data_IF_721284397454
#
_entry.id   IF_721284397454
#
_cell.length_a   1.000
_cell.length_b   1.000
_cell.length_c   1.000
_cell.angle_alpha   90.00
_cell.angle_beta   90.00
_cell.angle_gamma   90.00
#
_symmetry.space_group_name_H-M   'P 1'
#
loop_
_entity.id
_entity.type
_entity.pdbx_description
1 polymer ?
#
# COMPACT_ATOMS: atom_id res chain seq x y z
N UNK A 1 2.88 -28.11 -25.39
CA UNK A 1 3.67 -27.55 -24.39
C UNK A 1 3.43 -25.98 -24.50
N UNK A 2 2.60 -25.44 -23.90
CA UNK A 2 2.02 -24.41 -23.53
C UNK A 2 2.64 -23.68 -22.45
N UNK A 3 3.04 -22.62 -22.52
CA UNK A 3 3.57 -21.95 -21.26
C UNK A 3 3.12 -21.56 -21.16
N UNK A 4 1.80 -21.34 -20.00
CA UNK A 4 0.87 -20.50 -18.77
C UNK A 4 2.09 -19.27 -18.47
N UNK A 5 1.38 -17.93 -19.23
CA UNK A 5 1.72 -16.71 -18.82
C UNK A 5 1.58 -16.37 -17.33
N UNK A 6 2.25 -16.44 -16.47
CA UNK A 6 1.59 -16.32 -14.92
C UNK A 6 1.18 -14.59 -14.78
N UNK A 7 0.03 -14.60 -14.28
CA UNK A 7 -0.49 -13.58 -14.17
C UNK A 7 0.39 -12.46 -13.71
N UNK A 8 0.75 -12.01 -13.65
CA UNK A 8 1.14 -10.63 -13.16
C UNK A 8 0.28 -9.57 -12.11
N UNK A 9 -0.45 -9.98 -11.01
CA UNK A 9 -1.38 -9.11 -10.84
C UNK A 9 -1.17 -7.87 -9.61
N UNK A 10 0.30 -8.12 -9.71
CA UNK A 10 1.01 -7.52 -8.82
C UNK A 10 1.84 -5.79 -9.31
N UNK A 11 1.01 -4.82 -8.60
CA UNK A 11 1.61 -3.60 -8.62
C UNK A 11 1.35 -2.49 -9.04
N UNK A 12 -0.11 -2.09 -8.37
CA UNK A 12 -0.40 -0.81 -8.06
C UNK A 12 0.09 0.28 -7.08
N UNK A 13 1.57 0.30 -7.28
CA UNK A 13 1.64 1.25 -6.53
C UNK A 13 3.14 2.53 -6.65
N UNK A 14 3.38 2.50 -7.90
CA UNK A 14 4.49 3.66 -7.87
C UNK A 14 4.94 3.89 -9.34
N UNK A 15 3.44 3.73 -10.69
CA UNK A 15 4.60 3.77 -11.71
C UNK A 15 4.42 5.60 -12.23
N UNK A 16 4.04 6.02 -11.62
CA UNK A 16 2.83 7.20 -12.17
C UNK A 16 4.93 8.37 -11.90
N UNK A 17 5.19 8.36 -10.69
CA UNK A 17 6.27 8.89 -10.92
C UNK A 17 8.09 8.81 -11.25
N UNK A 18 8.04 7.31 -12.09
CA UNK A 18 9.01 6.49 -12.49
C UNK A 18 8.43 7.06 -14.10
N UNK A 19 7.64 7.23 -14.32
CA UNK A 19 7.04 7.19 -16.23
C UNK A 19 6.98 8.43 -16.22
N UNK A 20 6.77 8.91 -15.55
CA UNK A 20 7.29 11.00 -15.52
C UNK A 20 8.42 11.11 -15.91
N UNK A 21 9.35 10.63 -14.87
CA UNK A 21 10.41 10.78 -15.04
C UNK A 21 11.30 10.10 -16.24
N UNK A 22 10.52 9.14 -16.53
CA UNK A 22 10.89 8.17 -18.19
C UNK A 22 10.55 9.75 -19.06
N UNK A 23 9.11 10.10 -19.11
CA UNK A 23 8.59 10.86 -19.95
C UNK A 23 9.32 12.19 -20.14
N UNK A 24 9.48 12.58 -19.26
CA UNK A 24 10.77 14.19 -18.82
C UNK A 24 12.02 13.65 -19.86
N UNK A 25 12.74 12.34 -19.23
CA UNK A 25 14.14 11.72 -19.68
C UNK A 25 13.93 11.59 -21.36
N UNK A 26 12.77 11.22 -22.07
CA UNK A 26 12.77 10.59 -22.85
C UNK A 26 11.95 12.25 -23.93
N UNK A 27 11.64 12.91 -23.63
CA UNK A 27 11.17 14.58 -23.72
C UNK A 27 12.67 15.13 -23.91
N UNK A 28 13.79 15.41 -23.19
CA UNK A 28 14.87 15.50 -22.97
C UNK A 28 15.76 15.04 -23.65
N UNK A 29 16.02 13.49 -24.26
CA UNK A 29 16.57 13.10 -25.24
C UNK A 29 16.23 13.28 -26.61
N UNK A 30 14.76 13.95 -26.90
CA UNK A 30 13.95 14.17 -28.24
C UNK A 30 14.04 15.46 -28.46
N UNK A 31 14.45 16.03 -27.78
CA UNK A 31 14.77 17.70 -27.47
C UNK A 31 16.72 17.64 -28.07
N UNK A 32 17.30 16.42 -27.49
CA UNK A 32 18.76 16.81 -27.60
C UNK A 32 19.19 16.18 -29.06
N UNK A 33 18.62 15.09 -29.55
CA UNK A 33 18.54 14.50 -30.96
C UNK A 33 17.98 15.38 -31.94
N UNK A 34 16.95 16.38 -31.55
CA UNK A 34 16.78 17.62 -32.93
C UNK A 34 17.85 18.64 -33.20
N UNK A 35 19.06 18.32 -32.25
CA UNK A 35 19.83 19.86 -32.14
C UNK A 35 21.10 18.65 -32.80
N UNK A 36 21.40 17.27 -32.72
CA UNK A 36 22.41 16.78 -33.77
C UNK A 36 22.61 17.04 -35.59
N UNK A 37 20.95 16.90 -35.50
CA UNK A 37 20.73 17.20 -37.20
C UNK A 37 21.19 18.79 -38.08
N UNK A 38 21.22 19.33 -36.65
CA UNK A 38 21.68 20.44 -37.74
C UNK A 38 23.25 20.76 -37.51
N UNK A 39 23.86 20.76 -39.30
CA UNK A 39 25.14 20.59 -39.73
C UNK A 39 25.34 22.05 -39.19
N UNK A 40 25.93 22.25 -38.10
CA UNK A 40 26.41 23.63 -37.58
C UNK A 40 28.06 23.64 -37.62
N UNK A 41 28.69 22.59 -38.00
CA UNK A 41 30.15 21.80 -38.13
C UNK A 41 30.90 22.66 -39.63
N UNK A 42 29.87 23.59 -40.51
CA UNK A 42 30.18 24.11 -41.45
C UNK A 42 30.43 25.05 -41.60
N UNK A 43 29.75 25.77 -40.76
CA UNK A 43 29.58 27.63 -41.04
C UNK A 43 30.67 28.48 -40.01
N UNK A 44 31.20 27.62 -39.08
CA UNK A 44 32.15 28.22 -38.39
C UNK A 44 34.16 28.25 -38.61
N UNK A 45 34.05 28.66 -39.89
CA UNK A 45 35.52 28.89 -40.08
C UNK A 45 35.70 30.18 -40.77
N UNK A 46 36.41 31.17 -39.84
CA UNK A 46 36.95 32.05 -40.50
C UNK A 46 35.92 33.33 -39.63
N UNK A 47 36.15 33.87 -38.76
CA UNK A 47 36.35 35.24 -38.05
C UNK A 47 36.62 35.32 -36.48
N UNK A 48 37.11 36.41 -36.25
CA UNK A 48 37.45 36.97 -34.89
C UNK A 48 36.16 37.08 -33.90
N UNK A 49 35.16 37.46 -34.57
CA UNK A 49 34.11 37.09 -34.27
C UNK A 49 33.51 36.12 -33.40
N UNK A 50 33.75 35.01 -34.13
CA UNK A 50 33.37 33.41 -34.30
C UNK A 50 34.15 32.72 -32.58
N UNK A 51 35.58 33.42 -32.22
CA UNK A 51 35.38 32.80 -31.03
C UNK A 51 34.93 33.18 -30.02
N UNK A 52 35.03 34.82 -30.02
CA UNK A 52 33.74 35.53 -28.79
C UNK A 52 32.04 34.55 -28.56
N UNK A 53 31.89 34.55 -29.81
CA UNK A 53 30.58 33.83 -29.82
C UNK A 53 30.42 31.83 -29.85
N UNK A 54 31.80 31.33 -29.73
CA UNK A 54 32.06 30.19 -29.09
C UNK A 54 32.20 30.30 -27.69
N UNK A 55 32.88 31.37 -26.84
CA UNK A 55 33.04 31.47 -25.59
C UNK A 55 31.99 31.31 -24.82
N UNK A 56 31.14 32.47 -25.58
CA UNK A 56 29.56 32.69 -24.92
C UNK A 56 29.05 31.44 -25.43
N UNK A 57 28.90 30.36 -25.90
CA UNK A 57 28.13 29.40 -26.15
C UNK A 57 28.49 28.38 -24.92
N UNK A 58 29.83 28.36 -24.90
CA UNK A 58 30.68 26.94 -24.07
C UNK A 58 30.15 27.52 -22.51
N UNK A 59 30.13 28.63 -22.27
CA UNK A 59 29.48 29.72 -21.34
C UNK A 59 28.23 29.52 -20.85
N UNK A 60 27.34 29.36 -21.80
CA UNK A 60 25.73 29.02 -21.66
C UNK A 60 25.75 27.51 -21.44
N UNK A 61 26.53 27.10 -22.41
CA UNK A 61 26.09 25.53 -22.22
C UNK A 61 26.74 24.89 -20.59
N UNK A 62 27.56 25.30 -20.00
CA UNK A 62 27.93 25.15 -19.12
C UNK A 62 27.24 25.46 -17.64
N UNK A 63 26.82 26.48 -17.89
CA UNK A 63 25.60 27.14 -16.98
C UNK A 63 24.51 26.24 -17.04
N UNK A 64 23.97 26.24 -17.99
CA UNK A 64 22.80 24.90 -18.56
C UNK A 64 23.22 23.62 -18.11
N UNK A 65 24.33 23.16 -18.24
CA UNK A 65 24.78 21.76 -17.72
C UNK A 65 24.26 21.91 -15.82
N UNK A 66 25.22 23.27 -15.45
CA UNK A 66 25.46 23.32 -13.71
C UNK A 66 23.74 23.25 -13.45
N UNK A 67 22.92 23.75 -14.16
CA UNK A 67 21.34 24.01 -13.70
C UNK A 67 20.91 22.69 -13.46
N UNK A 68 21.38 22.01 -14.95
CA UNK A 68 20.00 20.57 -14.85
C UNK A 68 21.28 19.41 -13.99
N UNK A 69 22.37 20.51 -13.18
CA UNK A 69 22.80 19.32 -12.05
C UNK A 69 22.65 19.51 -10.75
N UNK A 70 22.31 21.33 -10.64
CA UNK A 70 22.02 21.42 -9.58
C UNK A 70 20.61 21.49 -9.07
N UNK A 71 19.39 22.02 -10.41
CA UNK A 71 17.91 21.87 -9.63
C UNK A 71 17.40 20.45 -8.93
N UNK A 72 18.13 19.17 -9.43
CA UNK A 72 17.77 17.91 -8.79
C UNK A 72 18.20 17.73 -7.49
N UNK A 73 19.58 18.21 -7.17
CA UNK A 73 20.78 18.53 -6.22
C UNK A 73 19.91 19.37 -4.75
N UNK A 74 19.34 20.60 -4.93
CA UNK A 74 18.23 21.28 -4.54
C UNK A 74 17.16 20.65 -4.18
N UNK A 75 16.87 20.01 -5.02
CA UNK A 75 14.96 19.26 -5.08
C UNK A 75 14.96 18.28 -3.85
N UNK A 76 16.16 17.30 -4.21
CA UNK A 76 17.13 16.31 -2.83
C UNK A 76 17.29 16.94 -1.74
N UNK A 77 17.71 18.08 -1.58
CA UNK A 77 17.62 18.69 -0.50
C UNK A 77 16.96 19.08 -0.01
N UNK A 78 16.24 19.55 -0.68
CA UNK A 78 14.50 20.03 -0.06
C UNK A 78 13.62 19.62 0.71
N UNK A 79 13.68 17.85 -0.26
CA UNK A 79 13.24 16.40 0.07
C UNK A 79 13.44 16.08 1.29
N UNK A 80 14.61 16.03 1.57
CA UNK A 80 15.54 15.44 2.58
C UNK A 80 15.04 16.40 3.94
N UNK A 81 15.06 17.80 4.07
CA UNK A 81 14.44 18.68 5.08
C UNK A 81 12.89 18.45 4.94
N UNK A 82 12.46 17.72 4.12
CA UNK A 82 10.91 17.80 4.17
C UNK A 82 10.62 16.11 4.71
N UNK A 83 11.82 15.30 5.06
CA UNK A 83 11.59 13.91 5.32
C UNK A 83 12.25 13.89 6.81
N UNK A 84 11.91 14.20 7.76
CA UNK A 84 12.20 14.95 9.30
C UNK A 84 12.72 12.98 10.22
N UNK A 85 11.90 12.28 9.49
CA UNK A 85 11.53 10.82 10.10
C UNK A 85 10.83 10.92 11.21
N UNK A 86 10.09 11.56 11.69
CA UNK A 86 9.38 12.08 12.60
C UNK A 86 8.27 11.72 12.98
N UNK A 87 7.92 10.93 14.22
CA UNK A 87 6.43 10.14 14.46
C UNK A 87 5.36 10.62 15.40
N UNK A 88 4.29 10.53 15.41
CA UNK A 88 3.83 11.27 16.19
C UNK A 88 3.74 10.65 17.70
N UNK A 89 3.21 11.94 18.57
CA UNK A 89 3.50 12.05 19.51
C UNK A 89 2.33 12.70 20.84
N UNK A 90 2.14 12.25 22.20
CA UNK A 90 1.15 12.96 22.84
C UNK A 90 2.12 13.22 23.82
N UNK A 91 1.28 14.71 24.96
CA UNK A 91 1.40 14.67 25.71
C UNK A 91 0.92 14.12 27.07
N UNK A 92 0.26 12.93 26.51
CA UNK A 92 -0.11 12.48 28.65
C UNK A 92 1.32 11.67 28.77
N UNK A 93 1.19 11.43 29.76
CA UNK A 93 2.68 11.20 30.45
C UNK A 93 3.12 9.69 30.51
N UNK A 94 1.61 8.87 30.60
CA UNK A 94 1.76 7.69 30.13
C UNK A 94 1.25 7.05 28.77
N UNK A 95 1.67 8.06 27.83
CA UNK A 95 1.75 7.60 26.65
C UNK A 95 2.95 6.59 26.04
N UNK A 96 2.69 6.05 24.63
CA UNK A 96 3.75 5.59 24.11
C UNK A 96 3.55 5.80 22.55
N UNK A 97 4.83 5.92 22.17
CA UNK A 97 5.49 6.40 20.68
C UNK A 97 6.88 5.78 20.87
N UNK A 98 7.01 5.19 19.08
CA UNK A 98 8.29 4.32 19.30
C UNK A 98 8.43 3.84 17.92
N UNK A 99 9.85 4.32 17.12
CA UNK A 99 10.35 4.16 15.43
C UNK A 99 11.43 3.01 16.18
N UNK A 100 11.03 2.10 15.36
CA UNK A 100 12.43 1.46 15.49
C UNK A 100 12.79 0.25 14.60
N UNK A 101 13.73 -0.76 14.73
CA UNK A 101 13.78 -1.99 13.74
C UNK A 101 14.02 -2.53 14.84
N UNK A 102 13.89 -4.45 14.43
CA UNK A 102 14.47 -5.37 15.57
C UNK A 102 14.57 -6.03 14.55
N UNK A 103 15.45 -6.93 14.92
CA UNK A 103 15.70 -8.59 14.52
C UNK A 103 14.49 -9.69 14.78
N UNK A 104 13.77 -10.28 14.02
CA UNK A 104 13.16 -11.23 14.02
C UNK A 104 13.00 -12.82 13.59
N UNK A 105 13.35 -13.64 13.84
CA UNK A 105 13.89 -14.62 13.38
C UNK A 105 14.86 -14.57 12.51
N UNK A 106 15.90 -13.99 12.78
CA UNK A 106 16.93 -13.52 11.93
C UNK A 106 17.30 -12.63 10.77
N UNK A 107 15.82 -11.57 10.75
CA UNK A 107 15.39 -11.20 9.79
C UNK A 107 14.91 -9.61 10.32
N UNK A 108 15.45 -7.88 9.83
CA UNK A 108 14.95 -7.21 10.43
C UNK A 108 13.24 -6.75 10.24
N UNK A 109 12.66 -6.69 11.26
CA UNK A 109 11.38 -6.13 11.05
C UNK A 109 11.30 -4.86 11.58
N UNK A 110 10.43 -4.04 10.97
CA UNK A 110 10.04 -2.31 11.19
C UNK A 110 8.47 -2.44 11.79
N UNK A 111 8.72 -1.11 13.16
CA UNK A 111 7.94 -0.66 13.87
C UNK A 111 7.41 0.39 13.89
N UNK A 112 6.53 1.12 13.98
CA UNK A 112 5.52 1.85 14.77
C UNK A 112 4.87 1.82 15.57
N UNK A 113 4.53 2.54 16.86
CA UNK A 113 4.33 2.03 18.16
C UNK A 113 3.87 3.50 18.23
N UNK A 114 2.47 3.50 18.30
CA UNK A 114 1.72 4.70 19.22
C UNK A 114 0.35 4.51 20.00
N UNK A 115 0.22 4.85 20.91
CA UNK A 115 -0.74 4.83 21.97
C UNK A 115 -0.65 6.35 22.85
N UNK A 116 -2.06 6.72 23.38
CA UNK A 116 -2.15 7.84 23.85
C UNK A 116 -2.42 7.35 25.54
N UNK A 117 -2.82 6.00 25.89
CA UNK A 117 -2.53 5.27 26.96
C UNK A 117 -1.65 3.96 27.22
N UNK A 118 -0.69 3.93 27.90
CA UNK A 118 0.17 2.75 27.51
C UNK A 118 -0.67 1.01 27.80
N UNK A 119 -1.71 1.17 28.80
CA UNK A 119 -2.80 0.42 29.73
C UNK A 119 -3.87 0.10 28.21
N UNK A 120 -3.99 0.87 27.39
CA UNK A 120 -4.72 0.15 26.49
C UNK A 120 -4.55 -1.05 26.12
N UNK A 121 -5.48 -1.49 25.13
CA UNK A 121 -5.08 -3.20 24.64
C UNK A 121 -4.48 -2.65 23.52
N UNK A 122 -3.41 -3.22 22.87
CA UNK A 122 -2.65 -3.79 21.76
C UNK A 122 -2.97 -3.89 20.65
N UNK A 123 -3.25 -3.47 19.58
CA UNK A 123 -3.76 -3.64 18.03
C UNK A 123 -2.59 -3.89 17.40
N UNK A 124 -2.12 -5.44 17.16
CA UNK A 124 -1.24 -4.97 15.44
C UNK A 124 -2.42 -5.05 14.33
N UNK A 125 -1.20 -4.12 13.90
CA UNK A 125 -2.08 -4.16 12.06
C UNK A 125 -0.94 -4.42 11.28
N UNK A 126 -1.38 -5.40 10.72
CA UNK A 126 -0.81 -5.97 9.66
C UNK A 126 -1.06 -5.36 8.52
N UNK A 127 0.28 -4.67 7.79
CA UNK A 127 0.02 -3.71 6.32
C UNK A 127 -0.73 -4.36 5.33
N UNK A 128 -1.09 -3.75 4.52
CA UNK A 128 -2.09 -3.76 3.29
C UNK A 128 -1.50 -4.65 2.59
N UNK A 129 -0.23 -4.62 2.39
CA UNK A 129 0.26 -4.91 1.55
C UNK A 129 2.14 -5.41 1.74
N UNK A 130 2.17 -6.80 1.43
CA UNK A 130 4.21 -6.70 1.27
C UNK A 130 4.85 -5.33 0.61
N UNK A 131 5.37 -4.86 1.73
CA UNK A 131 6.30 -3.60 1.75
C UNK A 131 5.58 -2.39 0.89
N UNK A 132 3.79 -2.20 1.95
CA UNK A 132 3.39 -0.78 2.05
C UNK A 132 3.33 -0.85 3.34
N UNK A 133 3.82 0.21 4.34
CA UNK A 133 3.47 1.00 5.64
C UNK A 133 2.43 1.44 5.60
N UNK A 134 1.59 1.41 6.59
CA UNK A 134 0.18 2.18 6.68
C UNK A 134 -0.07 3.37 7.72
N UNK A 135 1.59 2.93 8.57
CA UNK A 135 1.64 3.98 9.42
C UNK A 135 1.66 5.73 8.36
N UNK A 136 2.04 5.55 7.34
CA UNK A 136 2.75 7.08 6.43
C UNK A 136 1.02 7.47 6.06
N UNK A 137 -0.17 6.66 6.01
CA UNK A 137 -1.29 7.56 6.27
C UNK A 137 -1.89 8.07 7.43
N UNK A 138 -1.43 7.58 8.93
CA UNK A 138 -1.94 8.21 9.77
C UNK A 138 -1.09 9.64 9.78
N UNK A 139 0.36 9.45 9.54
CA UNK A 139 0.79 11.25 9.32
C UNK A 139 0.06 12.04 8.56
N UNK A 140 -0.71 11.57 7.69
CA UNK A 140 -1.48 12.31 6.63
C UNK A 140 -2.71 12.95 7.20
N UNK A 141 -3.52 11.78 7.52
CA UNK A 141 -5.05 11.86 7.91
C UNK A 141 -5.28 11.80 9.32
N UNK A 142 -5.26 13.52 10.28
CA UNK A 142 -4.91 13.36 11.33
C UNK A 142 -5.98 13.39 11.78
N UNK A 143 -7.28 13.05 11.62
CA UNK A 143 -8.52 12.93 12.23
C UNK A 143 -8.86 11.62 12.81
N UNK A 144 -8.08 10.40 12.68
CA UNK A 144 -7.68 9.16 13.36
C UNK A 144 -7.67 9.55 14.34
N UNK A 145 -8.13 9.08 15.40
CA UNK A 145 -8.31 8.40 16.79
C UNK A 145 -7.97 6.78 17.12
N UNK A 146 -7.36 6.44 16.73
CA UNK A 146 -7.15 5.02 16.86
C UNK A 146 -6.49 4.97 18.55
N UNK A 147 -5.54 5.53 18.31
CA UNK A 147 -4.65 5.35 19.54
C UNK A 147 -5.28 5.85 20.73
N UNK A 148 -6.18 6.03 21.39
CA UNK A 148 -7.13 6.30 22.08
C UNK A 148 -7.94 5.58 22.76
N UNK A 149 -7.96 4.11 21.74
CA UNK A 149 -8.48 3.45 22.46
C UNK A 149 -7.82 2.29 22.58
N UNK A 150 -6.39 2.02 21.69
CA UNK A 150 -5.16 1.31 21.65
C UNK A 150 -4.01 1.54 21.56
N UNK A 151 -3.09 0.91 21.66
CA UNK A 151 -1.93 0.71 21.44
C UNK A 151 -1.81 0.52 19.79
N UNK A 152 -1.31 0.90 18.98
CA UNK A 152 -2.15 0.48 17.86
C UNK A 152 -0.15 0.30 17.10
N UNK A 153 0.20 -0.66 16.78
CA UNK A 153 1.55 -1.22 16.31
C UNK A 153 1.51 -1.51 14.38
N UNK A 154 1.93 -0.49 14.41
CA UNK A 154 2.09 -0.94 12.86
C UNK A 154 3.56 -1.22 12.67
N UNK A 155 3.35 -2.82 11.63
CA UNK A 155 4.79 -3.44 11.34
C UNK A 155 5.14 -3.32 9.86
N UNK A 156 6.28 -3.04 9.26
CA UNK A 156 7.10 -3.39 8.46
C UNK A 156 7.44 -4.72 8.01
N UNK A 157 7.12 -5.78 7.64
CA UNK A 157 7.66 -7.08 7.40
C UNK A 157 8.87 -7.14 6.89
N UNK A 158 9.39 -8.45 6.88
CA UNK A 158 11.19 -8.07 6.88
C UNK A 158 11.22 -8.12 5.64
N UNK A 159 12.69 -7.59 5.71
CA UNK A 159 13.04 -6.09 4.95
C UNK A 159 12.19 -5.54 3.89
N UNK A 160 11.45 -4.64 4.92
CA UNK A 160 10.35 -3.75 3.92
C UNK A 160 10.22 -2.30 4.85
N UNK A 161 9.19 -1.35 4.27
CA UNK A 161 9.50 -0.09 5.19
C UNK A 161 10.88 0.14 4.81
N UNK A 162 10.81 0.74 6.68
CA UNK A 162 11.88 1.07 7.61
C UNK A 162 13.04 0.14 7.93
N UNK A 163 12.78 -1.22 7.59
CA UNK A 163 13.69 -2.27 8.07
C UNK A 163 14.23 -3.08 6.54
N UNK A 164 14.17 -2.43 5.57
CA UNK A 164 14.91 -2.27 4.44
C UNK A 164 16.45 -1.87 4.43
N UNK A 165 17.19 -3.01 3.95
CA UNK A 165 18.70 -2.49 3.62
C UNK A 165 18.77 -3.34 2.72
N UNK A 166 20.17 -2.85 1.71
CA UNK A 166 21.13 -3.50 0.52
C UNK A 166 21.44 -5.18 0.89
N UNK A 167 21.20 -5.89 2.28
CA UNK A 167 21.63 -7.27 2.11
C UNK A 167 20.30 -7.98 2.32
N UNK A 168 19.19 -7.48 1.78
CA UNK A 168 17.87 -8.31 1.85
C UNK A 168 17.96 -9.32 1.34
N UNK A 169 17.68 -10.74 2.20
CA UNK A 169 17.60 -12.03 1.67
C UNK A 169 16.13 -11.85 1.14
N UNK A 170 16.00 -11.84 -0.30
CA UNK A 170 14.95 -12.00 -1.02
C UNK A 170 14.03 -13.44 -0.67
N UNK A 171 14.61 -14.37 -0.78
CA UNK A 171 14.50 -15.76 -0.71
C UNK A 171 13.89 -15.93 0.46
N UNK A 172 14.23 -15.83 1.53
CA UNK A 172 13.78 -15.75 2.72
C UNK A 172 12.02 -14.72 2.98
N UNK A 173 11.73 -13.99 1.88
CA UNK A 173 10.73 -13.28 2.09
C UNK A 173 9.42 -14.76 1.69
N UNK A 174 8.71 -15.68 2.51
CA UNK A 174 7.74 -16.56 1.98
C UNK A 174 6.60 -16.23 3.15
N UNK A 175 5.05 -16.95 2.29
CA UNK A 175 4.50 -17.24 3.25
C UNK A 175 4.81 -17.78 4.90
N UNK A 176 5.17 -18.95 4.64
CA UNK A 176 5.71 -19.59 5.92
C UNK A 176 6.25 -18.67 7.09
N UNK A 177 7.05 -17.60 6.32
CA UNK A 177 8.41 -17.07 7.31
C UNK A 177 7.92 -16.26 7.80
N UNK A 178 6.83 -15.29 7.13
CA UNK A 178 5.82 -14.37 7.75
C UNK A 178 4.81 -14.81 8.44
N UNK A 179 4.32 -15.89 8.35
CA UNK A 179 3.31 -16.46 9.62
C UNK A 179 4.13 -16.31 10.49
N UNK A 180 5.86 -17.48 10.39
CA UNK A 180 6.22 -17.33 11.52
C UNK A 180 6.78 -15.94 12.31
N UNK A 181 6.72 -14.88 11.60
CA UNK A 181 7.31 -13.75 12.20
C UNK A 181 5.73 -12.66 12.77
N UNK A 182 4.70 -13.08 11.84
CA UNK A 182 3.43 -12.69 12.41
C UNK A 182 3.20 -13.20 13.68
N UNK A 183 3.22 -14.24 14.07
CA UNK A 183 3.56 -15.08 15.86
C UNK A 183 4.72 -14.84 16.25
N UNK A 184 5.77 -14.55 16.19
CA UNK A 184 6.88 -13.69 17.02
C UNK A 184 6.75 -12.28 17.55
N UNK A 185 6.26 -11.60 16.59
CA UNK A 185 5.95 -10.11 16.72
C UNK A 185 4.76 -10.06 17.49
N UNK A 186 3.65 -10.93 17.13
CA UNK A 186 2.91 -11.30 18.45
C UNK A 186 3.19 -11.44 20.12
N UNK A 187 3.67 -12.62 20.05
CA UNK A 187 4.71 -13.12 21.39
C UNK A 187 5.30 -11.86 21.95
N UNK A 188 6.06 -11.09 20.84
CA UNK A 188 7.09 -10.11 21.32
C UNK A 188 6.06 -8.80 21.92
N UNK A 189 4.96 -8.77 20.99
CA UNK A 189 3.99 -7.27 21.85
C UNK A 189 2.98 -7.63 23.55
N UNK A 190 3.16 -9.10 23.51
CA UNK A 190 2.50 -9.70 24.62
C UNK A 190 3.22 -9.27 25.85
N UNK A 191 4.40 -9.69 25.89
CA UNK A 191 5.45 -9.97 26.86
C UNK A 191 5.67 -8.48 26.74
N UNK A 192 5.92 -7.51 25.84
CA UNK A 192 6.40 -5.90 26.06
C UNK A 192 5.37 -5.30 26.68
N UNK A 193 4.01 -5.33 26.57
CA UNK A 193 2.96 -4.76 27.02
C UNK A 193 1.99 -5.33 28.38
N UNK A 194 2.80 -7.04 28.70
CA UNK A 194 2.72 -7.70 29.57
C UNK A 194 0.57 -7.74 29.55
N UNK A 195 0.64 -8.14 28.21
CA UNK A 195 -1.00 -8.52 27.36
C UNK A 195 -0.88 -10.22 27.76
N UNK A 196 -1.79 -10.99 28.02
CA UNK A 196 -1.89 -12.32 27.65
C UNK A 196 -2.96 -12.23 26.17
N UNK A 197 -3.17 -11.45 25.48
CA UNK A 197 -3.91 -11.67 24.16
C UNK A 197 -3.63 -10.06 23.66
N UNK A 198 -3.78 -9.58 22.29
CA UNK A 198 -3.76 -8.58 21.43
C UNK A 198 -4.94 -8.61 20.76
N UNK A 199 -5.18 -7.72 20.30
CA UNK A 199 -6.05 -7.83 19.09
C UNK A 199 -5.23 -7.74 17.73
N UNK A 200 -5.43 -8.25 16.58
CA UNK A 200 -5.15 -8.54 15.24
C UNK A 200 -5.86 -8.00 13.74
N UNK A 201 -5.44 -7.10 13.50
CA UNK A 201 -6.13 -6.28 11.86
C UNK A 201 -4.92 -6.69 11.43
N UNK A 202 -6.14 -7.12 10.35
CA UNK A 202 -5.22 -7.62 8.73
C UNK A 202 -6.30 -6.34 7.58
N UNK A 203 -5.14 -5.13 7.15
CA UNK A 203 -5.93 -4.81 6.06
C UNK A 203 -5.12 -5.03 4.69
N UNK A 204 -6.25 -5.32 3.86
CA UNK A 204 -6.32 -5.31 2.25
C UNK A 204 -5.64 -7.00 2.09
N UNK A 205 -3.90 -6.78 1.71
CA UNK A 205 -3.10 -8.14 1.35
C UNK A 205 -2.77 -8.39 2.84
N UNK A 206 -2.68 -7.73 3.69
CA UNK A 206 -2.37 -7.97 5.14
C UNK A 206 -3.62 -8.94 5.89
N UNK A 207 -4.68 -8.79 5.42
CA UNK A 207 -5.68 -9.57 5.85
C UNK A 207 -5.79 -11.22 5.44
N UNK A 208 -4.95 -11.13 4.60
CA UNK A 208 -4.84 -12.43 4.53
C UNK A 208 -3.41 -13.64 5.33
N UNK A 209 -2.84 -12.86 5.79
CA UNK A 209 -1.69 -13.17 6.80
C UNK A 209 -2.18 -13.10 7.92
N UNK A 210 -3.04 -12.32 8.37
CA UNK A 210 -3.70 -11.98 9.66
C UNK A 210 -5.01 -13.08 10.10
N UNK A 211 -5.94 -13.10 8.97
CA UNK A 211 -6.41 -14.59 8.74
C UNK A 211 -5.82 -15.65 9.35
N UNK A 212 -4.70 -16.07 8.06
CA UNK A 212 -4.45 -17.11 8.30
C UNK A 212 -3.74 -17.73 9.63
N UNK A 213 -2.99 -16.67 10.97
CA UNK A 213 -2.43 -16.73 11.49
C UNK A 213 -3.64 -16.60 12.79
N UNK A 214 -4.63 -16.44 12.35
CA UNK A 214 -5.33 -16.18 14.20
C UNK A 214 -5.99 -17.72 13.68
N UNK A 215 -5.75 -18.13 12.44
CA UNK A 215 -6.54 -19.69 12.24
C UNK A 215 -5.45 -20.75 12.91
N UNK A 216 -4.16 -20.53 12.71
CA UNK A 216 -3.22 -21.18 13.65
C UNK A 216 -3.05 -21.10 14.68
N UNK A 217 -3.24 -19.81 15.75
CA UNK A 217 -2.86 -19.51 16.96
C UNK A 217 -3.93 -18.52 17.62
N UNK A 218 -5.33 -19.10 17.70
CA UNK A 218 -6.33 -18.27 18.38
C UNK A 218 -6.13 -17.74 19.60
N UNK A 219 -5.04 -18.79 20.36
CA UNK A 219 -4.76 -18.28 22.02
C UNK A 219 -4.41 -16.84 22.13
N UNK A 220 -3.64 -16.90 21.17
CA UNK A 220 -3.30 -15.36 21.07
C UNK A 220 -4.13 -13.99 21.23
N UNK A 221 -5.17 -13.99 20.35
CA UNK A 221 -6.21 -12.78 20.12
C UNK A 221 -7.25 -12.54 21.27
N UNK A 222 -7.61 -12.15 20.44
CA UNK A 222 -9.26 -11.17 21.80
C UNK A 222 -10.05 -11.68 20.67
N UNK A 223 -9.77 -11.03 19.30
CA UNK A 223 -10.42 -11.04 18.04
C UNK A 223 -9.70 -10.35 16.94
N UNK A 224 -10.27 -11.48 15.06
CA UNK A 224 -9.52 -10.95 14.28
C UNK A 224 -10.49 -9.84 14.02
N UNK A 225 -9.63 -8.91 13.34
CA UNK A 225 -10.40 -7.90 12.17
C UNK A 225 -9.85 -7.50 10.68
N UNK A 226 -10.62 -7.69 10.12
CA UNK A 226 -10.75 -7.79 8.62
C UNK A 226 -10.78 -7.02 7.94
N UNK A 227 -9.62 -5.79 7.89
CA UNK A 227 -10.45 -4.25 7.26
C UNK A 227 -9.98 -4.47 5.47
N UNK A 228 -10.89 -4.54 4.39
CA UNK A 228 -10.56 -4.44 3.35
C UNK A 228 -10.44 -5.83 3.25
N UNK A 229 -11.27 -6.90 3.79
CA UNK A 229 -10.72 -8.40 3.62
C UNK A 229 -10.63 -8.84 2.52
N UNK A 230 -9.39 -9.20 1.67
CA UNK A 230 -9.28 -10.17 0.48
C UNK A 230 -9.99 -11.51 0.23
N UNK A 231 -10.95 -12.08 -0.06
CA UNK A 231 -11.99 -13.37 0.24
C UNK A 231 -11.37 -14.04 -1.05
N UNK A 232 -11.45 -13.49 -1.79
CA UNK A 232 -11.06 -14.77 -3.03
C UNK A 232 -10.19 -13.34 -4.16
N UNK A 233 -9.55 -13.97 -5.02
CA UNK A 233 -8.52 -13.52 -6.36
C UNK A 233 -9.08 -14.02 -7.68
N UNK A 234 -10.21 -15.17 -7.46
CA UNK A 234 -10.81 -15.66 -8.88
C UNK A 234 -11.57 -14.63 -9.55
N UNK A 235 -12.04 -14.91 -10.69
CA UNK A 235 -12.64 -14.76 -11.57
C UNK A 235 -14.20 -13.66 -11.46
N UNK A 236 -14.39 -14.51 -10.38
CA UNK A 236 -15.72 -13.64 -9.64
C UNK A 236 -15.40 -12.53 -8.97
N UNK A 237 -14.00 -11.92 -8.45
CA UNK A 237 -13.83 -10.95 -8.13
C UNK A 237 -13.64 -9.87 -8.90
N UNK A 238 -13.02 -10.34 -10.32
CA UNK A 238 -12.83 -9.40 -11.57
C UNK A 238 -14.29 -9.00 -11.98
N UNK A 239 -15.33 -9.82 -11.95
CA UNK A 239 -16.51 -9.68 -12.57
C UNK A 239 -17.58 -8.84 -11.50
N UNK A 240 -17.43 -8.74 -10.42
CA UNK A 240 -17.76 -7.78 -9.55
C UNK A 240 -16.83 -5.84 -9.77
N UNK A 241 -15.99 -6.41 -9.75
CA UNK A 241 -14.97 -5.34 -10.43
C UNK A 241 -15.56 -4.48 -11.45
N UNK A 242 -15.31 -5.43 -12.58
CA UNK A 242 -16.07 -4.68 -13.74
C UNK A 242 -17.57 -4.27 -13.74
N UNK A 243 -18.16 -5.05 -13.03
CA UNK A 243 -20.12 -4.92 -13.50
C UNK A 243 -20.16 -3.27 -12.47
N UNK A 244 -19.16 -2.91 -11.27
CA UNK A 244 -19.47 -1.72 -10.61
C UNK A 244 -18.42 -0.71 -11.74
N UNK A 245 -17.64 -0.78 -12.34
CA UNK A 245 -17.20 0.11 -13.14
C UNK A 245 -17.86 0.45 -14.49
N UNK A 246 -18.44 -0.64 -15.05
CA UNK A 246 -19.50 -0.46 -16.13
C UNK A 246 -20.58 0.67 -15.78
N UNK A 247 -20.75 -0.25 -14.52
CA UNK A 247 -22.10 0.97 -14.18
C UNK A 247 -21.89 2.36 -14.01
N UNK A 248 -21.00 2.63 -13.22
CA UNK A 248 -20.42 3.98 -13.24
C UNK A 248 -20.08 4.59 -14.19
N UNK A 249 -19.74 4.44 -15.50
CA UNK A 249 -19.15 4.76 -16.32
C UNK A 249 -20.36 4.75 -17.85
N UNK A 250 -21.16 3.68 -17.60
CA UNK A 250 -22.57 4.00 -18.68
C UNK A 250 -23.30 5.67 -17.65
N UNK A 251 -23.76 5.38 -16.41
CA UNK A 251 -24.37 6.31 -15.99
C UNK A 251 -23.70 7.58 -16.11
N UNK A 252 -22.37 7.44 -16.32
CA UNK A 252 -21.70 9.24 -16.34
C UNK A 252 -21.56 9.08 -18.02
N UNK A 253 -22.16 8.34 -19.18
CA UNK A 253 -21.80 8.38 -20.30
C UNK A 253 -20.36 8.51 -21.05
N UNK A 254 -19.51 7.95 -19.98
CA UNK A 254 -18.09 7.45 -20.23
C UNK A 254 -17.79 6.12 -21.64
N UNK A 255 -17.57 6.73 -22.74
CA UNK A 255 -18.04 5.67 -24.02
C UNK A 255 -16.31 5.95 -23.91
N UNK A 256 -15.29 6.77 -23.17
CA UNK A 256 -14.00 6.33 -23.29
C UNK A 256 -13.76 5.14 -22.08
N UNK A 257 -13.40 5.38 -20.93
CA UNK A 257 -13.58 4.67 -20.11
C UNK A 257 -14.24 2.83 -20.34
N UNK A 258 -15.49 3.25 -20.28
CA UNK A 258 -16.53 1.51 -21.12
C UNK A 258 -15.30 0.79 -22.12
N UNK A 259 -15.04 1.55 -23.03
CA UNK A 259 -14.11 0.96 -24.17
C UNK A 259 -12.60 0.53 -23.79
N UNK A 260 -12.03 1.67 -23.06
CA UNK A 260 -11.11 0.64 -22.01
C UNK A 260 -11.12 -0.48 -21.10
N UNK A 261 -12.48 -0.57 -20.54
CA UNK A 261 -12.97 -1.42 -20.03
C UNK A 261 -12.59 -2.81 -20.37
N UNK A 262 -13.40 -2.73 -21.42
CA UNK A 262 -13.63 -3.88 -22.52
C UNK A 262 -12.21 -4.34 -22.95
N UNK A 263 -11.14 -3.68 -23.31
CA UNK A 263 -10.06 -3.81 -24.01
C UNK A 263 -9.27 -4.55 -23.04
N UNK A 264 -9.88 -4.13 -21.64
CA UNK A 264 -8.55 -5.07 -20.36
C UNK A 264 -9.32 -6.17 -20.16
N UNK A 265 -10.45 -6.72 -20.28
CA UNK A 265 -10.89 -7.89 -19.79
C UNK A 265 -11.14 -8.87 -21.30
N UNK A 266 -11.72 -10.58 -20.54
CA UNK A 266 -12.22 -11.18 -21.42
C UNK A 266 -13.32 -11.70 -20.83
N UNK A 267 -14.24 -11.80 -21.61
CA UNK A 267 -15.40 -12.84 -21.03
C UNK A 267 -15.27 -14.25 -21.54
N UNK A 268 -15.95 -14.54 -20.14
CA UNK A 268 -15.58 -16.04 -20.08
C UNK A 268 -16.68 -16.89 -20.29
N UNK A 269 -17.01 -18.22 -21.38
CA UNK A 269 -18.16 -18.78 -21.71
C UNK A 269 -18.94 -19.44 -20.11
N UNK A 270 -18.14 -19.40 -18.95
CA UNK A 270 -19.17 -19.26 -17.47
C UNK A 270 -19.74 -17.57 -17.44
N UNK A 271 -19.93 -16.92 -17.99
CA UNK A 271 -20.62 -15.69 -18.23
C UNK A 271 -19.49 -14.43 -16.80
N UNK A 272 -18.47 -15.30 -16.37
CA UNK A 272 -17.20 -14.49 -15.53
C UNK A 272 -16.68 -13.61 -16.64
N UNK A 273 -15.71 -12.41 -15.93
CA UNK A 273 -14.88 -11.62 -16.15
C UNK A 273 -14.11 -12.33 -15.92
N UNK A 274 -12.89 -12.18 -16.72
CA UNK A 274 -11.19 -12.49 -16.15
C UNK A 274 -10.22 -10.73 -17.03
N UNK A 275 -9.37 -10.64 -15.58
CA UNK A 275 -8.66 -9.00 -16.38
C UNK A 275 -7.71 -9.85 -16.45
N UNK A 276 -7.25 -9.11 -17.88
CA UNK A 276 -6.10 -9.09 -18.74
C UNK A 276 -5.17 -8.48 -18.50
N UNK A 277 -5.16 -6.76 -18.05
CA UNK A 277 -4.35 -5.66 -17.52
C UNK A 277 -4.81 -5.30 -16.56
N UNK A 278 -4.19 -5.88 -15.34
CA UNK A 278 -4.41 -5.29 -14.02
C UNK A 278 -3.93 -3.58 -13.65
N UNK A 279 -3.40 -3.25 -14.71
CA UNK A 279 -2.89 -1.73 -14.18
C UNK A 279 -4.15 -1.22 -14.59
N UNK A 280 -4.51 -1.14 -16.17
CA UNK A 280 -5.32 -0.53 -16.74
C UNK A 280 -6.67 -0.81 -15.91
N UNK A 281 -6.66 -1.99 -15.14
CA UNK A 281 -8.24 -2.45 -14.60
C UNK A 281 -8.19 -1.31 -13.17
N UNK A 282 -7.20 -1.29 -12.09
CA UNK A 282 -6.99 -0.51 -11.24
C UNK A 282 -7.12 0.94 -11.56
N UNK A 283 -6.45 1.23 -12.80
CA UNK A 283 -6.57 3.17 -13.29
C UNK A 283 -7.89 3.40 -13.29
N UNK A 284 -8.93 2.49 -13.88
CA UNK A 284 -9.65 2.56 -13.96
C UNK A 284 -10.93 1.98 -12.75
N UNK A 285 -11.03 1.43 -12.00
CA UNK A 285 -11.33 1.58 -10.60
C UNK A 285 -11.09 2.61 -9.90
N UNK A 286 -10.06 3.40 -9.95
CA UNK A 286 -10.01 4.31 -9.45
C UNK A 286 -10.79 6.11 -10.08
N UNK A 287 -10.56 6.01 -10.99
CA UNK A 287 -11.68 6.56 -12.01
C UNK A 287 -13.09 6.30 -11.85
N UNK A 288 -13.55 4.85 -11.30
CA UNK A 288 -14.84 4.76 -10.99
C UNK A 288 -14.91 5.41 -9.73
N UNK A 289 -14.54 5.66 -8.98
CA UNK A 289 -14.42 5.97 -7.48
C UNK A 289 -14.55 4.53 -6.31
N UNK A 290 -14.10 3.28 -7.13
CA UNK A 290 -13.87 2.48 -6.27
C UNK A 290 -12.47 1.64 -5.36
N UNK A 291 -11.53 2.76 -6.07
CA UNK A 291 -10.11 2.54 -5.94
C UNK A 291 -9.49 2.53 -4.73
N UNK A 292 -8.15 2.32 -4.09
CA UNK A 292 -7.95 2.60 -3.08
C UNK A 292 -8.01 3.72 -1.61
N UNK A 293 -8.59 4.83 -2.27
CA UNK A 293 -9.38 6.31 -1.78
C UNK A 293 -10.40 6.62 -2.59
N UNK A 294 -11.35 6.97 -2.58
CA UNK A 294 -12.57 7.29 -2.85
C UNK A 294 -12.23 8.86 -3.52
N UNK A 295 -12.63 8.77 -4.73
CA UNK A 295 -12.30 10.40 -5.22
C UNK A 295 -11.19 10.77 -5.25
N UNK A 296 -10.47 10.04 -5.76
CA UNK A 296 -8.72 10.44 -5.82
C UNK A 296 -7.89 9.18 -6.92
N UNK A 297 -7.09 9.87 -7.43
CA UNK A 297 -6.24 8.90 -8.16
C UNK A 297 -5.47 8.31 -7.31
N UNK A 298 -4.59 7.42 -7.70
CA UNK A 298 -3.76 6.37 -6.96
C UNK A 298 -2.12 7.13 -6.40
N UNK A 299 -2.51 8.63 -7.56
CA UNK A 299 -1.24 9.47 -7.47
C UNK A 299 -1.80 10.56 -5.99
N UNK A 300 -2.47 10.81 -5.69
CA UNK A 300 -3.03 11.76 -4.81
C UNK A 300 -3.11 11.34 -3.58
N UNK A 301 -3.94 9.71 -3.75
CA UNK A 301 -4.60 8.65 -2.47
C UNK A 301 -3.28 8.48 -1.88
N UNK A 302 -2.25 7.81 -2.67
CA UNK A 302 -1.28 6.98 -2.08
C UNK A 302 0.19 7.44 -2.25
N UNK A 303 0.62 8.03 -3.73
CA UNK A 303 2.00 7.97 -3.84
C UNK A 303 1.84 9.18 -3.13
N UNK A 304 1.44 10.48 -3.32
CA UNK A 304 2.10 12.00 -2.71
C UNK A 304 1.87 12.22 -1.24
N UNK A 305 1.44 11.11 -0.25
CA UNK A 305 1.20 11.03 1.07
C UNK A 305 2.59 10.30 1.38
N UNK A 306 3.50 9.34 0.35
CA UNK A 306 4.12 8.79 0.69
C UNK A 306 5.48 9.58 0.52
N UNK A 307 5.36 10.24 -0.66
CA UNK A 307 6.53 11.48 -1.00
C UNK A 307 6.55 12.44 -0.05
N UNK A 308 5.23 12.84 0.51
CA UNK A 308 5.24 14.43 1.66
C UNK A 308 5.59 13.46 3.33
N UNK A 309 5.38 12.34 3.41
CA UNK A 309 5.29 11.82 4.92
C UNK A 309 6.14 12.55 5.55
N UNK A 310 6.14 12.32 6.53
CA UNK A 310 6.88 13.29 7.94
C UNK A 310 7.73 12.07 9.06
N UNK A 311 7.14 11.17 8.76
CA UNK A 311 7.33 9.72 9.56
C UNK A 311 8.61 8.66 9.24
N UNK A 312 9.07 9.04 7.86
CA UNK A 312 10.04 8.80 7.04
C UNK A 312 11.71 9.80 7.38
N UNK A 313 12.41 9.39 7.14
CA UNK A 313 13.98 9.66 6.03
C UNK A 313 13.83 9.68 4.65
N UNK A 314 14.81 10.57 4.19
CA UNK A 314 14.85 10.62 2.95
C UNK A 314 15.55 9.04 2.12
N UNK A 315 16.52 8.31 3.30
CA UNK A 315 16.96 7.40 3.17
C UNK A 315 15.38 5.71 3.03
N UNK A 316 14.58 6.20 4.64
CA UNK A 316 14.09 5.10 4.70
C UNK A 316 12.84 5.20 3.18
N UNK A 317 12.59 6.51 2.91
CA UNK A 317 11.72 6.40 1.71
C UNK A 317 12.33 6.05 0.36
N UNK A 318 13.69 5.79 -0.10
CA UNK A 318 14.02 4.98 -0.72
C UNK A 318 14.04 3.82 -0.34
N UNK A 319 14.55 3.10 0.70
CA UNK A 319 14.20 1.68 1.07
C UNK A 319 12.81 1.42 0.82
N UNK A 320 12.01 1.87 1.43
CA UNK A 320 10.52 1.94 1.22
C UNK A 320 10.36 1.13 -0.19
N UNK A 321 10.62 2.30 -1.84
CA UNK A 321 10.41 1.96 -2.85
C UNK A 321 11.35 0.50 -3.23
N UNK A 322 12.17 0.58 -2.77
CA UNK A 322 13.49 -0.49 -3.29
C UNK A 322 12.66 -1.68 -2.47
N UNK A 323 12.10 -1.67 -1.21
CA UNK A 323 11.71 -2.67 -0.77
C UNK A 323 10.20 -3.95 -1.94
N UNK A 324 9.78 -2.72 -1.52
CA UNK A 324 8.52 -2.89 -2.66
C UNK A 324 8.78 -3.16 -4.12
N UNK A 325 10.23 -3.02 -4.75
CA UNK A 325 10.47 -3.62 -5.51
C UNK A 325 10.88 -4.84 -5.91
N UNK A 326 11.36 -4.99 -4.40
CA UNK A 326 12.25 -6.02 -4.64
C UNK A 326 11.27 -7.67 -4.16
N UNK A 327 9.86 -6.89 -3.56
CA UNK A 327 8.94 -8.01 -3.17
C UNK A 327 7.89 -8.76 -4.10
N UNK A 328 8.28 -7.99 -5.14
CA UNK A 328 7.34 -8.60 -6.56
C UNK A 328 8.41 -9.36 -7.23
N UNK A 329 9.52 -9.85 -6.28
CA UNK A 329 10.25 -11.14 -7.10
C UNK A 329 10.36 -12.33 -6.20
N UNK A 330 9.97 -12.10 -4.95
CA UNK A 330 9.65 -13.08 -3.90
C UNK A 330 8.73 -13.72 -3.98
N UNK A 331 8.75 -15.32 -3.29
CA UNK A 331 7.56 -16.28 -3.53
C UNK A 331 7.18 -15.72 -2.75
N UNK A 332 6.71 -14.98 -1.59
CA UNK A 332 5.75 -14.53 -1.14
C UNK A 332 4.53 -13.63 -1.44
N UNK A 333 4.91 -13.37 -3.06
CA UNK A 333 3.94 -13.04 -3.87
C UNK A 333 3.46 -13.50 -4.97
N UNK A 334 4.47 -15.05 -4.55
CA UNK A 334 3.16 -16.37 -5.82
C UNK A 334 2.17 -17.19 -4.98
N UNK A 335 3.25 -17.32 -3.45
CA UNK A 335 2.23 -17.97 -2.97
C UNK A 335 1.06 -17.32 -1.73
N UNK A 336 1.29 -16.33 -2.15
CA UNK A 336 -0.46 -15.30 -1.89
C UNK A 336 -1.31 -15.00 -2.96
N UNK A 337 -0.84 -15.05 -3.96
CA UNK A 337 -2.09 -15.38 -4.96
C UNK A 337 -2.87 -16.92 -5.03
N UNK A 338 -3.88 -16.58 -6.01
CA UNK A 338 -4.98 -17.87 -6.12
C UNK A 338 -5.81 -18.53 -5.08
N UNK A 339 -5.63 -17.73 -4.16
CA UNK A 339 -6.91 -18.03 -2.80
C UNK A 339 -8.23 -18.22 -2.57
N UNK A 340 -9.46 -18.84 -2.37
CA UNK A 340 -10.53 -18.63 -1.92
C UNK A 340 -10.69 -18.97 -0.44
N UNK A 341 -10.89 -18.09 0.39
CA UNK A 341 -10.23 -18.30 1.80
C UNK A 341 -12.44 -19.08 2.23
N UNK A 342 -13.41 -18.44 0.74
CA UNK A 342 -14.52 -19.25 1.45
C UNK A 342 -14.64 -21.01 1.59
N UNK A 343 -13.41 -21.23 1.02
CA UNK A 343 -12.78 -22.69 0.78
C UNK A 343 -12.50 -23.51 1.68
N UNK A 344 -10.76 -22.57 1.87
CA UNK A 344 -10.00 -23.13 3.05
C UNK A 344 -9.88 -22.43 4.43
N UNK A 345 -10.80 -21.14 4.82
CA UNK A 345 -10.70 -20.80 6.46
C UNK A 345 -12.11 -20.47 6.36
N UNK A 346 -12.94 -21.72 6.64
CA UNK A 346 -14.92 -21.70 7.12
C UNK A 346 -15.18 -21.36 8.52
N UNK A 347 -14.13 -21.44 9.51
CA UNK A 347 -14.36 -21.25 10.95
C UNK A 347 -12.76 -20.56 11.51
N UNK A 348 -13.44 -19.57 12.71
CA UNK A 348 -11.90 -19.26 13.55
C UNK A 348 -12.53 -19.74 14.80
N UNK A 349 -11.57 -19.93 15.77
CA UNK A 349 -12.20 -20.10 17.22
C UNK A 349 -12.19 -18.48 18.01
N UNK A 350 -12.07 -17.26 17.44
CA UNK A 350 -12.21 -16.21 17.98
C UNK A 350 -13.01 -15.37 17.38
N UNK A 351 -13.82 -14.50 17.86
CA UNK A 351 -14.57 -13.35 17.37
C UNK A 351 -13.80 -12.72 16.35
N UNK A 352 -14.67 -12.90 14.86
CA UNK A 352 -14.09 -11.96 13.42
C UNK A 352 -15.45 -10.83 13.36
N UNK A 353 -14.51 -9.94 13.29
CA UNK A 353 -14.96 -8.54 12.56
C UNK A 353 -14.50 -8.14 11.31
N UNK A 354 -15.36 -7.30 10.24
CA UNK A 354 -15.19 -7.15 9.13
C UNK A 354 -15.57 -5.96 8.62
N UNK A 355 -14.76 -4.85 7.79
CA UNK A 355 -14.68 -3.33 8.50
C UNK A 355 -14.63 -3.22 6.36
N UNK A 356 -15.54 -2.30 5.94
CA UNK A 356 -15.42 -2.29 4.57
C UNK A 356 -15.96 -0.80 3.89
N UNK A 357 -15.22 0.06 3.27
CA UNK A 357 -15.91 0.94 3.00
C UNK A 357 -17.33 0.51 1.69
N UNK A 358 -18.38 1.81 1.73
CA UNK A 358 -19.42 1.58 0.85
C UNK A 358 -19.13 1.21 -0.58
N UNK A 359 -18.25 1.58 -0.97
CA UNK A 359 -17.54 1.36 -2.03
C UNK A 359 -16.24 0.94 -2.86
N UNK A 360 -15.97 0.29 -1.70
CA UNK A 360 -15.10 -0.56 -1.93
C UNK A 360 -14.63 -2.07 -2.94
N UNK A 361 -13.88 -1.72 -4.49
CA UNK A 361 -14.26 -2.67 -5.13
C UNK A 361 -12.74 -3.50 -5.51
N UNK A 362 -11.73 -2.33 -4.84
CA UNK A 362 -10.61 -3.42 -4.78
C UNK A 362 -10.88 -5.12 -3.89
N UNK A 363 -11.07 -4.64 -2.90
CA UNK A 363 -11.78 -5.78 -2.10
C UNK A 363 -13.30 -5.64 -1.94
N UNK A 364 -14.00 -6.40 -3.04
CA UNK A 364 -15.53 -5.98 -3.14
C UNK A 364 -16.08 -6.23 -1.97
N UNK A 365 -16.61 -5.06 -1.40
CA UNK A 365 -17.56 -5.10 -0.09
C UNK A 365 -18.58 -6.26 0.46
N UNK A 366 -19.17 -6.82 -0.60
CA UNK A 366 -20.39 -7.67 -0.99
C UNK A 366 -19.85 -9.08 -1.30
N UNK A 367 -18.12 -9.49 -1.50
CA UNK A 367 -17.77 -10.97 -0.98
C UNK A 367 -17.50 -10.57 0.21
N UNK A 368 -16.71 -9.66 0.65
CA UNK A 368 -16.88 -9.76 2.24
C UNK A 368 -17.63 -9.96 3.46
N UNK A 369 -18.97 -8.79 2.70
CA UNK A 369 -20.36 -9.08 3.72
C UNK A 369 -20.42 -10.67 4.04
N UNK A 370 -20.47 -11.36 2.60
CA UNK A 370 -20.71 -12.51 2.42
C UNK A 370 -20.02 -14.19 3.09
N UNK A 371 -18.87 -13.86 3.03
CA UNK A 371 -17.56 -14.33 3.64
C UNK A 371 -17.71 -14.54 4.80
N UNK A 372 -18.46 -13.09 5.92
CA UNK A 372 -18.56 -12.73 6.86
C UNK A 372 -19.84 -13.50 7.54
N UNK A 373 -20.85 -13.63 6.66
CA UNK A 373 -22.29 -14.34 6.52
C UNK A 373 -21.80 -15.86 6.71
N UNK A 374 -20.63 -16.15 6.29
CA UNK A 374 -20.54 -17.80 6.06
C UNK A 374 -19.88 -18.48 6.99
N UNK A 375 -18.48 -17.65 7.04
CA UNK A 375 -17.75 -18.58 8.43
C UNK A 375 -18.12 -18.26 9.73
N UNK A 376 -18.04 -19.37 10.15
CA UNK A 376 -18.17 -19.52 11.73
C UNK A 376 -17.00 -19.05 12.62
N UNK A 377 -17.88 -18.40 13.78
CA UNK A 377 -16.58 -17.13 14.68
C UNK A 377 -17.72 -17.41 15.93
N UNK A 378 -17.08 -17.48 16.90
CA UNK A 378 -18.03 -17.10 18.61
C UNK A 378 -18.77 -16.00 18.38
N UNK A 379 -18.22 -14.91 17.48
CA UNK A 379 -18.87 -13.97 17.96
C UNK A 379 -18.73 -13.09 16.19
N UNK A 380 -19.26 -12.63 15.17
CA UNK A 380 -19.14 -11.89 14.20
C UNK A 380 -19.85 -10.52 13.50
N UNK A 381 -19.54 -9.72 13.31
CA UNK A 381 -20.10 -8.76 12.47
C UNK A 381 -19.42 -8.09 11.14
N UNK A 382 -20.48 -7.37 10.26
CA UNK A 382 -19.43 -6.49 9.35
C UNK A 382 -20.62 -5.34 9.27
N UNK A 383 -19.22 -4.19 8.87
CA UNK A 383 -19.55 -3.31 9.47
C UNK A 383 -18.92 -2.24 7.71
N UNK A 384 -20.17 -1.74 7.21
CA UNK A 384 -19.87 -1.18 5.81
C UNK A 384 -19.83 0.41 6.44
N UNK A 385 -19.08 0.99 6.19
CA UNK A 385 -18.55 2.37 6.32
C UNK A 385 -18.86 3.08 5.13
N UNK A 386 -19.60 3.97 5.47
CA UNK A 386 -20.17 5.35 4.28
C UNK A 386 -19.31 6.23 4.00
N UNK A 387 -19.02 6.86 2.66
CA UNK A 387 -18.28 7.61 2.05
C UNK A 387 -16.86 7.12 1.79
N UNK A 388 -16.48 5.68 2.26
CA UNK A 388 -15.25 5.15 1.99
C UNK A 388 -15.16 3.93 0.63
N UNK A 389 -14.18 4.09 0.56
CA UNK A 389 -13.67 3.29 -0.64
C UNK A 389 -12.64 2.11 0.03
N UNK A 390 -11.78 1.66 -0.18
CA UNK A 390 -10.67 0.88 -0.14
C UNK A 390 -10.36 1.02 1.40
N UNK A 391 -9.98 2.13 2.02
CA UNK A 391 -9.31 2.53 2.69
C UNK A 391 -10.00 3.49 4.41
N UNK A 392 -11.22 2.45 4.31
CA UNK A 392 -12.06 3.21 5.35
C UNK A 392 -11.33 3.95 6.75
N UNK A 393 -10.52 3.26 7.45
CA UNK A 393 -9.74 4.19 8.37
C UNK A 393 -9.05 5.91 8.26
N UNK A 394 -8.74 5.91 7.18
CA UNK A 394 -8.37 7.02 6.33
C UNK A 394 -9.35 7.66 6.07
N UNK A 395 -10.44 7.83 5.60
CA UNK A 395 -11.58 7.92 4.74
C UNK A 395 -12.72 8.32 5.29
N UNK A 396 -12.80 7.80 6.30
CA UNK A 396 -14.08 8.04 7.44
C UNK A 396 -13.63 7.34 8.57
N UNK A 397 -12.67 7.99 9.57
CA UNK A 397 -11.78 7.70 10.70
C UNK A 397 -12.93 7.76 11.58
N UNK A 398 -14.02 8.76 11.67
CA UNK A 398 -14.87 8.85 12.93
C UNK A 398 -15.59 7.47 13.01
N UNK A 399 -16.46 7.10 12.07
CA UNK A 399 -17.26 5.59 11.90
C UNK A 399 -16.51 4.54 12.16
N UNK A 400 -15.01 4.35 11.44
CA UNK A 400 -14.00 3.12 11.15
C UNK A 400 -13.97 3.34 12.91
N UNK A 401 -13.23 4.51 13.54
CA UNK A 401 -12.81 4.19 15.08
C UNK A 401 -14.13 4.06 15.49
N UNK A 402 -15.31 4.32 15.48
CA UNK A 402 -16.30 3.95 16.29
C UNK A 402 -16.58 2.43 16.11
N UNK A 403 -16.60 1.52 15.53
CA UNK A 403 -16.78 0.38 14.99
C UNK A 403 -16.14 -0.51 15.54
N UNK A 404 -14.50 0.20 15.43
CA UNK A 404 -13.27 -0.71 16.12
C UNK A 404 -13.37 -0.45 18.02
N UNK A 405 -14.31 0.68 18.07
CA UNK A 405 -14.45 0.58 19.96
C UNK A 405 -15.46 -0.20 19.90
N UNK A 406 -16.53 -0.22 19.54
CA UNK A 406 -17.88 -1.54 19.88
C UNK A 406 -16.96 -3.06 19.85
N UNK A 407 -16.01 -3.35 18.62
CA UNK A 407 -15.48 -4.15 18.72
C UNK A 407 -14.63 -4.65 19.83
N UNK A 408 -13.71 -3.63 20.77
CA UNK A 408 -13.09 -3.99 21.88
C UNK A 408 -13.89 -4.18 23.19
N UNK A 409 -15.44 -3.17 22.86
CA UNK A 409 -15.74 -3.55 24.33
C UNK A 409 -16.88 -4.96 24.22
N UNK A 410 -17.14 -5.14 23.05
CA UNK A 410 -17.84 -6.56 23.25
C UNK A 410 -16.81 -7.42 23.72
N UNK A 411 -15.63 -7.67 23.48
CA UNK A 411 -14.54 -8.43 23.03
C UNK A 411 -13.75 -8.68 24.56
N UNK A 412 -13.50 -7.33 25.31
CA UNK A 412 -12.51 -7.11 26.44
C UNK A 412 -13.29 -7.77 27.51
N UNK A 413 -14.30 -7.01 27.48
CA UNK A 413 -15.60 -7.12 28.93
C UNK A 413 -17.07 -7.93 28.68
N UNK A 414 -16.75 -9.00 27.54
CA UNK A 414 -18.38 -9.57 27.28
C UNK A 414 -17.18 -10.67 27.59
#
# INVERSE_FOLDING_TARGET
MQKAAARDKRGCFLFGAADFIRKTAASIKLQLHNLDNVKIADIIFECRQCQDWRRIVRKKMVIIILCILAVPLVLLGVWALMSPGKIRTYKESDSISGKFVMDINGAPNGFFINGKYKDNPVLLLVSSGPGTDDYVFTDKYKDMKLEEDFTVVYWDYRYMGIAYNNNADADSITLDNLLNDTEAVTNYLKERFNKDKIYIMGFSGGSKIALMEVQRHPENYYAYIGMAQCVTDSEENDTVMYNFMKDVFERRGDKKNLARLEEAVTHLDSGNIKCNDWYVYVDLLHEAGGGTIKDKSEFEGITWPIITAKCYTLSEKIGYVKGMKMYRKTKLAEETDNFDYRKTITELEVPAFFISGESDYNCPWELVRDYCEMIKAPQKHFYKIQGAAHSPLWENPKDTCRALREIKENTLYG
#
